data_IF_662260648861
#
_entry.id   IF_662260648861
#
_cell.length_a   1.000
_cell.length_b   1.000
_cell.length_c   1.000
_cell.angle_alpha   90.00
_cell.angle_beta   90.00
_cell.angle_gamma   90.00
#
_symmetry.space_group_name_H-M   'P 1'
#
loop_
_entity.id
_entity.type
_entity.pdbx_description
1 polymer ?
#
# COMPACT_ATOMS: atom_id res chain seq x y z
N UNK A 1 24.80 48.98 26.77
CA UNK A 1 23.76 48.47 27.70
C UNK A 1 23.76 47.97 27.06
N UNK A 2 24.14 46.32 27.49
CA UNK A 2 23.60 45.56 28.54
C UNK A 2 22.46 45.02 29.20
N UNK A 3 21.98 43.71 28.95
CA UNK A 3 22.71 42.28 29.29
C UNK A 3 21.22 41.79 30.15
N UNK A 4 20.87 40.95 30.05
CA UNK A 4 20.48 39.62 30.72
C UNK A 4 19.49 38.77 29.86
N UNK A 5 19.81 37.47 29.42
CA UNK A 5 20.17 36.24 30.38
C UNK A 5 19.34 36.01 30.92
N UNK A 6 18.19 35.19 30.97
CA UNK A 6 17.49 34.28 31.63
C UNK A 6 17.18 33.44 30.76
N UNK A 7 18.03 32.01 31.01
CA UNK A 7 17.43 30.58 30.65
C UNK A 7 16.84 29.49 31.78
N UNK A 8 16.09 29.39 31.92
CA UNK A 8 14.96 28.41 32.18
C UNK A 8 14.96 26.61 31.50
N UNK A 9 16.21 25.72 31.55
CA UNK A 9 16.05 24.75 31.24
C UNK A 9 15.40 24.09 32.15
N UNK A 10 13.64 23.38 32.25
CA UNK A 10 13.04 22.72 32.74
C UNK A 10 13.34 20.75 32.32
N UNK A 11 13.95 20.11 32.91
CA UNK A 11 14.31 18.80 32.53
C UNK A 11 13.32 18.08 33.44
N UNK A 12 12.81 17.25 32.42
CA UNK A 12 11.93 16.30 33.37
C UNK A 12 12.19 15.10 32.74
N UNK A 13 12.99 14.34 33.75
CA UNK A 13 13.27 12.77 34.09
C UNK A 13 12.28 11.78 33.05
N UNK A 14 12.89 10.86 32.59
CA UNK A 14 11.94 9.59 32.91
C UNK A 14 12.33 8.20 33.87
N UNK A 15 10.86 7.83 34.18
CA UNK A 15 10.58 6.76 35.18
C UNK A 15 10.45 5.84 34.46
N UNK A 16 11.51 4.75 33.99
CA UNK A 16 11.23 3.42 33.40
C UNK A 16 10.87 2.95 34.97
N UNK A 17 9.94 1.74 35.14
CA UNK A 17 9.60 0.48 35.77
C UNK A 17 9.30 -1.06 35.63
N UNK A 18 9.83 -1.45 35.93
CA UNK A 18 10.22 -2.99 35.36
C UNK A 18 9.84 -4.14 36.30
N UNK A 19 9.14 -5.28 35.72
CA UNK A 19 8.52 -6.63 36.31
C UNK A 19 8.39 -7.01 35.25
N UNK A 20 8.00 -8.73 34.53
CA UNK A 20 8.62 -9.71 35.51
C UNK A 20 8.10 -10.95 34.97
N UNK A 21 9.28 -12.21 34.45
CA UNK A 21 8.69 -12.78 33.59
C UNK A 21 7.99 -13.95 33.98
N UNK A 22 7.38 -14.89 32.79
CA UNK A 22 7.38 -16.53 32.18
C UNK A 22 6.36 -16.84 33.58
N UNK A 23 5.23 -18.28 33.25
CA UNK A 23 6.22 -19.12 32.29
C UNK A 23 5.24 -19.91 30.98
N UNK A 24 5.67 -21.00 30.87
CA UNK A 24 5.32 -21.51 29.07
C UNK A 24 4.23 -22.66 29.90
N UNK A 25 3.38 -23.40 28.96
CA UNK A 25 2.82 -24.69 28.70
C UNK A 25 2.91 -25.12 27.49
N UNK A 26 3.53 -26.26 27.75
CA UNK A 26 3.62 -27.00 26.03
C UNK A 26 2.79 -28.16 26.17
N UNK A 27 2.01 -28.52 25.46
CA UNK A 27 1.10 -29.91 25.49
C UNK A 27 1.12 -29.84 23.96
N UNK A 28 1.28 -31.54 24.25
CA UNK A 28 1.54 -32.51 22.94
C UNK A 28 0.69 -32.86 22.30
N UNK A 29 0.51 -33.42 20.70
CA UNK A 29 -0.02 -33.76 19.76
C UNK A 29 -1.02 -35.36 20.38
N UNK A 30 -1.45 -36.52 19.49
CA UNK A 30 -1.44 -36.14 18.23
C UNK A 30 -2.62 -35.83 17.23
N UNK A 31 -2.93 -35.99 16.02
CA UNK A 31 -2.30 -37.20 14.94
C UNK A 31 -2.41 -36.31 13.71
N UNK A 32 -1.82 -37.12 12.67
CA UNK A 32 -2.28 -37.46 11.18
C UNK A 32 -2.87 -38.53 10.56
N UNK A 33 -4.24 -38.15 10.05
CA UNK A 33 -4.52 -39.40 8.82
C UNK A 33 -3.64 -39.36 7.82
N UNK A 34 -3.12 -40.51 7.18
CA UNK A 34 -2.35 -40.65 6.43
C UNK A 34 -3.17 -41.79 5.05
N UNK A 35 -4.04 -40.54 4.90
CA UNK A 35 -4.92 -41.40 3.22
C UNK A 35 -3.90 -42.22 2.35
N UNK A 36 -3.91 -43.44 1.69
CA UNK A 36 -2.92 -43.59 0.76
C UNK A 36 -3.97 -43.92 -0.30
N UNK A 37 -3.71 -43.08 -1.44
CA UNK A 37 -4.78 -42.69 -2.56
C UNK A 37 -3.85 -43.74 -3.43
N UNK A 38 -4.40 -44.81 -3.33
CA UNK A 38 -4.45 -46.05 -4.93
C UNK A 38 -4.13 -45.64 -5.78
N UNK A 39 -2.88 -46.20 -6.59
CA UNK A 39 -2.53 -45.89 -7.89
C UNK A 39 -3.28 -46.88 -9.02
N UNK A 40 -4.15 -46.29 -9.33
CA UNK A 40 -5.46 -46.47 -10.66
C UNK A 40 -4.93 -46.59 -12.02
N UNK A 41 -4.46 -47.45 -12.61
CA UNK A 41 -3.83 -46.82 -13.88
C UNK A 41 -4.58 -47.86 -15.35
N UNK A 42 -5.25 -46.65 -15.75
CA UNK A 42 -6.14 -47.39 -16.91
C UNK A 42 -5.48 -46.70 -18.06
N UNK A 43 -5.63 -47.82 -18.82
CA UNK A 43 -5.12 -47.61 -20.23
C UNK A 43 -5.87 -46.95 -21.18
N UNK A 44 -6.09 -45.84 -21.87
CA UNK A 44 -6.55 -45.27 -22.78
C UNK A 44 -5.95 -44.91 -24.33
N UNK A 45 -6.72 -45.25 -25.57
CA UNK A 45 -6.22 -45.66 -26.83
C UNK A 45 -5.62 -44.34 -27.09
N UNK A 46 -4.36 -44.50 -28.29
CA UNK A 46 -3.68 -43.71 -28.74
C UNK A 46 -4.47 -44.08 -30.48
N UNK A 47 -4.87 -42.14 -30.56
CA UNK A 47 -5.44 -42.08 -31.89
C UNK A 47 -5.02 -40.41 -32.43
N UNK A 48 -4.27 -40.51 -33.68
CA UNK A 48 -3.67 -39.39 -34.00
C UNK A 48 -3.71 -38.27 -33.86
N UNK A 49 -3.01 -37.77 -34.10
CA UNK A 49 -3.39 -35.79 -34.10
C UNK A 49 -3.80 -35.16 -35.24
N UNK A 50 -4.53 -34.31 -35.38
CA UNK A 50 -4.84 -33.50 -36.19
C UNK A 50 -3.85 -32.38 -36.33
N UNK A 51 -3.37 -31.94 -37.14
CA UNK A 51 -2.00 -30.87 -37.65
C UNK A 51 -3.31 -29.06 -37.09
N UNK A 52 -2.46 -28.82 -36.47
CA UNK A 52 -2.79 -27.65 -35.96
C UNK A 52 -2.26 -26.42 -36.80
N UNK A 53 -2.57 -26.23 -37.70
CA UNK A 53 -2.28 -24.82 -38.33
C UNK A 53 -2.28 -23.36 -37.61
N UNK A 54 -1.21 -22.99 -36.53
CA UNK A 54 -1.37 -22.26 -35.89
C UNK A 54 -0.92 -21.01 -36.81
N UNK A 55 -1.65 -20.06 -37.34
CA UNK A 55 -1.51 -19.01 -37.96
C UNK A 55 -1.14 -17.95 -36.49
N UNK A 56 0.06 -17.34 -36.81
CA UNK A 56 1.04 -16.44 -35.81
C UNK A 56 -0.59 -15.38 -35.75
N UNK A 57 -1.56 -15.53 -34.56
CA UNK A 57 -2.45 -14.44 -33.92
C UNK A 57 -1.64 -13.42 -33.20
N UNK A 58 -1.47 -11.85 -33.64
CA UNK A 58 -1.09 -10.82 -33.09
C UNK A 58 -2.08 -10.96 -31.77
N UNK A 59 -1.41 -11.17 -30.59
CA UNK A 59 -1.83 -11.65 -29.53
C UNK A 59 -1.63 -9.79 -29.30
N UNK A 60 -2.79 -8.85 -29.27
CA UNK A 60 -3.33 -7.66 -28.44
C UNK A 60 -3.04 -8.47 -26.87
N UNK A 61 -1.96 -7.83 -26.11
CA UNK A 61 -1.55 -8.60 -24.62
C UNK A 61 -2.20 -7.39 -24.24
N UNK A 62 -3.75 -8.05 -23.46
CA UNK A 62 -4.52 -7.65 -22.85
C UNK A 62 -4.07 -7.35 -21.84
N UNK A 63 -4.20 -5.64 -21.18
CA UNK A 63 -3.49 -5.54 -20.13
C UNK A 63 -4.00 -6.35 -18.48
N UNK A 64 -2.91 -7.08 -17.90
CA UNK A 64 -3.32 -7.83 -17.06
C UNK A 64 -3.52 -6.81 -15.65
N UNK A 65 -4.64 -6.90 -15.77
CA UNK A 65 -5.57 -5.99 -14.27
C UNK A 65 -5.34 -6.52 -13.42
N UNK A 66 -4.65 -6.22 -12.38
CA UNK A 66 -5.39 -6.94 -10.68
C UNK A 66 -6.31 -6.77 -9.76
N UNK A 67 -6.46 -6.86 -8.53
CA UNK A 67 -7.65 -6.56 -7.79
C UNK A 67 -8.01 -5.10 -8.14
N UNK A 68 -9.34 -5.27 -7.75
CA UNK A 68 -9.51 -3.69 -7.76
C UNK A 68 -10.36 -3.38 -5.79
N UNK A 69 -9.95 -2.07 -5.55
CA UNK A 69 -10.66 -1.83 -4.36
C UNK A 69 -11.38 -0.82 -4.14
N UNK A 70 -12.15 -0.64 -3.41
CA UNK A 70 -12.93 0.84 -3.04
C UNK A 70 -11.69 1.59 -2.18
N UNK A 71 -11.16 3.10 -2.20
CA UNK A 71 -10.16 3.22 -1.58
C UNK A 71 -10.11 4.77 -0.24
N UNK A 72 -10.07 4.97 0.60
CA UNK A 72 -9.18 6.13 0.45
C UNK A 72 -7.78 6.68 0.08
N UNK A 73 -8.22 8.04 -0.14
CA UNK A 73 -6.59 8.50 -0.50
C UNK A 73 -6.07 9.89 0.19
N UNK A 74 -5.18 10.49 0.79
CA UNK A 74 -4.75 11.35 1.40
C UNK A 74 -3.15 11.50 0.73
N UNK A 75 -2.94 12.66 1.47
CA UNK A 75 -1.37 12.74 1.32
C UNK A 75 -0.20 13.24 2.60
N UNK A 76 1.01 13.31 2.10
CA UNK A 76 2.20 13.30 3.26
C UNK A 76 3.36 14.25 2.45
N UNK A 77 4.29 14.41 3.08
CA UNK A 77 5.47 15.07 2.58
C UNK A 77 5.79 16.35 3.11
N UNK A 78 6.54 17.43 2.21
CA UNK A 78 6.73 18.66 2.50
C UNK A 78 5.57 19.58 3.36
N UNK A 79 5.68 19.73 4.22
CA UNK A 79 4.81 20.73 4.96
C UNK A 79 3.80 19.82 5.95
N UNK A 80 3.62 18.64 5.71
CA UNK A 80 3.25 17.79 7.12
C UNK A 80 3.24 17.96 7.85
N UNK A 81 2.75 18.25 9.44
CA UNK A 81 3.38 18.12 10.77
C UNK A 81 2.43 16.86 11.19
N UNK A 82 1.63 15.80 10.83
CA UNK A 82 1.17 14.79 11.09
C UNK A 82 1.40 13.49 10.42
N UNK A 83 2.24 13.44 9.63
CA UNK A 83 2.99 12.61 8.60
C UNK A 83 4.64 12.67 8.80
N UNK A 84 5.07 12.37 7.93
CA UNK A 84 6.79 12.55 7.92
C UNK A 84 6.81 13.81 6.82
N UNK A 85 7.42 14.73 7.20
CA UNK A 85 8.05 16.30 6.63
C UNK A 85 8.58 15.77 5.25
N UNK A 86 9.08 14.73 4.74
CA UNK A 86 10.09 14.11 3.63
C UNK A 86 8.79 12.97 3.03
N UNK A 87 8.55 12.57 1.79
CA UNK A 87 8.31 11.46 1.71
C UNK A 87 8.66 10.69 0.41
N UNK A 88 9.72 11.75 -0.05
CA UNK A 88 10.83 11.17 -1.64
C UNK A 88 11.69 10.87 -1.19
N UNK A 89 12.05 9.65 -0.44
CA UNK A 89 14.00 9.54 0.62
C UNK A 89 13.68 7.73 0.13
N UNK A 90 15.30 7.47 -0.01
CA UNK A 90 15.03 6.54 0.23
C UNK A 90 15.25 5.69 1.71
N UNK A 91 14.84 6.33 2.62
CA UNK A 91 14.59 5.42 4.03
C UNK A 91 12.69 5.56 3.88
N UNK A 92 12.70 5.64 2.79
CA UNK A 92 11.10 4.82 2.91
C UNK A 92 10.63 3.04 3.23
N UNK A 93 9.52 2.75 3.50
CA UNK A 93 9.88 1.10 3.74
C UNK A 93 10.21 0.39 2.33
N UNK A 94 9.98 0.72 1.27
CA UNK A 94 10.47 -0.28 0.23
C UNK A 94 12.32 -0.17 -0.37
N UNK A 95 12.96 0.76 0.89
CA UNK A 95 14.24 1.09 0.45
C UNK A 95 14.60 1.71 -1.22
N UNK A 96 13.62 2.73 -1.43
CA UNK A 96 13.78 3.38 -2.80
C UNK A 96 12.38 4.30 -2.81
N UNK A 97 13.08 5.50 -3.89
CA UNK A 97 11.77 6.54 -4.08
C UNK A 97 11.68 7.08 -5.46
N UNK A 98 10.97 7.95 -6.11
CA UNK A 98 10.75 8.06 -7.73
C UNK A 98 11.25 9.65 -7.85
N UNK A 99 11.79 9.40 -8.50
CA UNK A 99 11.86 11.25 -9.52
C UNK A 99 12.44 10.56 -11.21
N UNK A 100 11.54 11.25 -12.06
CA UNK A 100 10.42 11.76 -11.44
C UNK A 100 9.50 10.65 -11.64
N UNK A 101 8.17 10.60 -11.52
CA UNK A 101 7.18 9.80 -11.10
C UNK A 101 6.44 9.39 -9.67
N UNK A 102 5.05 9.41 -9.70
CA UNK A 102 3.89 9.26 -8.40
C UNK A 102 4.20 8.42 -7.63
N UNK A 103 4.58 8.37 -6.61
CA UNK A 103 4.64 7.72 -5.39
C UNK A 103 3.91 7.70 -4.22
N UNK A 104 3.17 6.44 -3.60
CA UNK A 104 2.46 6.49 -2.30
C UNK A 104 2.76 5.68 -0.80
N UNK A 105 2.82 5.82 -0.27
CA UNK A 105 2.82 4.63 1.08
C UNK A 105 1.35 4.17 0.99
N UNK A 106 1.42 2.67 1.09
CA UNK A 106 -0.36 1.73 1.09
C UNK A 106 -0.72 1.88 1.97
N UNK A 107 -1.14 1.40 2.99
CA UNK A 107 -2.07 0.71 4.33
C UNK A 107 -1.44 -0.57 4.16
N UNK A 108 -1.45 -1.00 5.74
CA UNK A 108 -0.29 -2.11 6.19
C UNK A 108 -1.17 -3.41 5.30
N UNK A 109 -2.58 -3.27 5.59
CA UNK A 109 -3.72 -4.56 5.23
C UNK A 109 -2.92 -4.97 3.74
N UNK A 110 -2.61 -4.16 2.88
CA UNK A 110 -2.47 -3.78 1.80
C UNK A 110 -0.47 -4.00 1.38
N UNK A 111 0.04 -3.15 1.96
CA UNK A 111 1.35 -3.22 2.00
C UNK A 111 1.89 -4.56 2.41
N UNK A 112 1.53 -5.34 3.24
CA UNK A 112 1.61 -6.66 3.61
C UNK A 112 2.27 -7.30 4.95
N UNK A 113 3.40 -6.38 5.52
CA UNK A 113 4.04 -6.50 6.57
C UNK A 113 3.77 -4.95 7.27
N UNK A 114 4.08 -4.97 8.80
CA UNK A 114 4.12 -4.19 9.95
C UNK A 114 5.59 -3.51 9.79
N UNK A 115 5.36 -2.09 10.35
CA UNK A 115 6.95 -1.36 10.54
C UNK A 115 8.31 -2.07 11.34
N UNK A 116 8.97 -2.14 10.46
CA UNK A 116 10.32 -2.70 11.02
C UNK A 116 10.33 -4.42 10.55
N UNK A 117 9.68 -4.37 9.79
CA UNK A 117 9.56 -5.84 9.16
C UNK A 117 10.43 -5.99 7.78
N UNK A 118 10.85 -4.79 7.02
CA UNK A 118 11.16 -4.41 5.76
C UNK A 118 10.16 -4.35 4.96
N UNK A 119 10.90 -4.51 3.67
CA UNK A 119 9.92 -4.51 1.98
C UNK A 119 8.54 -5.21 2.36
N UNK A 120 7.63 -4.85 2.12
CA UNK A 120 6.67 -5.80 1.96
C UNK A 120 6.13 -5.89 1.01
N UNK A 121 4.62 -7.12 0.23
CA UNK A 121 4.79 -7.50 -1.10
C UNK A 121 4.05 -6.86 -1.92
N UNK A 122 3.56 -5.12 -1.57
CA UNK A 122 3.18 -4.19 -2.09
C UNK A 122 4.32 -3.41 -2.99
N UNK A 123 5.28 -3.38 -1.94
CA UNK A 123 6.66 -2.80 -2.80
C UNK A 123 6.88 -2.98 -4.21
N UNK A 124 7.09 -1.43 -4.99
CA UNK A 124 6.81 -1.69 -6.25
C UNK A 124 5.89 -2.00 -7.34
N UNK A 125 4.82 -2.14 -6.50
CA UNK A 125 3.52 -2.60 -7.65
C UNK A 125 2.81 -1.11 -8.01
N UNK A 126 2.18 -1.11 -8.95
CA UNK A 126 1.77 -0.17 -9.53
C UNK A 126 0.12 0.25 -9.16
N UNK A 127 -0.62 1.14 -9.09
CA UNK A 127 -1.78 1.52 -8.91
C UNK A 127 -2.58 2.80 -9.74
N UNK A 128 -3.60 2.20 -10.44
CA UNK A 128 -4.59 3.32 -10.96
C UNK A 128 -5.40 3.53 -10.02
N UNK A 129 -5.29 4.86 -9.38
CA UNK A 129 -6.46 5.59 -7.99
C UNK A 129 -7.28 6.40 -9.14
N UNK A 130 -8.25 6.50 -8.69
CA UNK A 130 -9.22 7.12 -8.91
C UNK A 130 -10.32 7.95 -8.14
N UNK A 131 -9.98 9.07 -8.10
CA UNK A 131 -11.07 10.66 -7.33
C UNK A 131 -12.27 10.55 -7.25
N UNK A 132 -13.58 10.27 -6.67
CA UNK A 132 -14.85 10.49 -6.73
C UNK A 132 -15.14 11.26 -5.41
N UNK A 133 -15.33 10.76 -4.76
CA UNK A 133 -16.21 11.95 -3.46
C UNK A 133 -14.87 12.50 -2.43
N UNK A 134 -15.31 13.64 -1.49
CA UNK A 134 -14.74 13.82 -0.36
C UNK A 134 -15.04 13.08 1.26
N UNK A 135 -14.97 12.92 1.99
CA UNK A 135 -15.08 12.72 3.19
C UNK A 135 -16.24 12.27 3.66
N UNK A 136 -17.29 13.78 3.15
CA UNK A 136 -18.77 14.14 3.66
C UNK A 136 -19.86 13.07 2.61
N UNK A 137 -19.40 12.81 1.30
CA UNK A 137 -19.89 11.95 0.29
C UNK A 137 -20.24 12.42 -0.83
N UNK A 138 -19.80 14.13 -0.58
CA UNK A 138 -20.00 15.19 -2.27
C UNK A 138 -19.02 14.83 -2.96
N UNK A 139 -19.33 14.78 -3.98
CA UNK A 139 -18.63 15.12 -5.52
C UNK A 139 -17.49 15.45 -5.41
N UNK A 140 -16.08 15.40 -5.87
CA UNK A 140 -15.34 16.12 -5.81
C UNK A 140 -15.69 17.21 -7.41
N UNK A 141 -14.79 18.30 -7.18
CA UNK A 141 -14.57 19.21 -8.76
C UNK A 141 -14.04 17.84 -10.06
N UNK A 142 -13.14 17.68 -9.42
CA UNK A 142 -12.58 16.55 -9.99
C UNK A 142 -12.52 15.37 -10.35
N UNK A 143 -13.84 14.44 -9.65
CA UNK A 143 -14.38 13.86 -9.45
C UNK A 143 -14.10 12.96 -10.89
N UNK A 144 -13.23 11.59 -11.01
CA UNK A 144 -13.02 10.68 -11.98
C UNK A 144 -12.05 11.15 -12.63
N UNK A 145 -11.26 12.22 -11.83
CA UNK A 145 -9.66 12.32 -12.34
C UNK A 145 -8.64 11.09 -11.98
N UNK A 146 -7.35 10.85 -12.41
CA UNK A 146 -7.30 9.12 -11.81
C UNK A 146 -5.81 9.40 -12.16
N UNK A 147 -4.67 9.02 -11.34
CA UNK A 147 -2.89 8.95 -11.37
C UNK A 147 -3.00 7.33 -11.71
N UNK A 148 -1.60 6.78 -11.93
CA UNK A 148 -0.87 6.29 -11.77
C UNK A 148 0.07 6.14 -10.63
N UNK A 149 0.34 5.59 -9.60
CA UNK A 149 1.06 5.99 -8.40
C UNK A 149 2.02 4.27 -8.44
N UNK A 150 3.29 3.99 -7.58
CA UNK A 150 4.04 3.20 -7.52
C UNK A 150 4.12 2.93 -5.92
N UNK A 151 3.80 2.13 -5.62
CA UNK A 151 4.14 2.07 -4.01
C UNK A 151 5.44 2.23 -3.04
N UNK A 152 6.45 2.88 -2.43
CA UNK A 152 7.46 3.05 -2.19
C UNK A 152 7.40 2.68 -0.65
N UNK A 153 6.47 2.74 0.25
CA UNK A 153 6.34 3.06 1.40
C UNK A 153 5.09 2.45 2.30
N UNK A 154 5.21 2.12 3.58
CA UNK A 154 4.09 1.58 4.33
C UNK A 154 3.43 2.94 5.05
N UNK A 155 1.86 2.79 4.99
CA UNK A 155 1.66 3.49 5.93
C UNK A 155 0.94 2.85 7.35
N UNK A 156 1.52 2.85 8.10
CA UNK A 156 1.00 1.81 9.42
C UNK A 156 -0.32 1.79 10.00
N UNK A 157 -0.95 0.88 10.24
CA UNK A 157 -1.84 0.87 11.12
C UNK A 157 -1.98 1.42 12.43
N UNK A 158 -1.23 1.21 13.37
CA UNK A 158 -1.13 1.93 14.53
C UNK A 158 -1.04 3.38 14.43
N UNK A 159 -1.45 4.18 15.15
CA UNK A 159 -1.97 5.75 15.23
C UNK A 159 -2.87 5.85 14.13
N UNK A 160 -2.82 5.56 13.06
CA UNK A 160 -3.59 6.02 11.50
C UNK A 160 -4.65 4.94 11.10
N UNK A 161 -6.16 5.73 11.53
CA UNK A 161 -7.21 4.60 11.33
C UNK A 161 -7.18 4.92 9.83
N UNK A 162 -7.13 5.10 9.38
CA UNK A 162 -7.17 5.46 7.31
C UNK A 162 -6.47 3.97 6.64
N UNK A 163 -5.75 3.78 7.84
CA UNK A 163 -4.63 2.31 7.29
C UNK A 163 -4.72 1.39 8.19
N UNK A 164 -5.73 1.40 9.41
CA UNK A 164 -6.10 0.44 9.71
C UNK A 164 -6.91 -0.56 9.47
N UNK A 165 -7.26 -1.23 8.53
CA UNK A 165 -8.43 -2.14 7.99
C UNK A 165 -7.80 -3.33 8.22
N UNK A 166 -8.64 -4.37 8.86
CA UNK A 166 -8.91 -5.81 9.43
C UNK A 166 -8.73 -6.92 7.98
N UNK A 167 -7.37 -6.55 7.24
CA UNK A 167 -7.38 -7.43 6.00
C UNK A 167 -8.09 -6.62 4.57
N UNK A 168 -8.03 -6.65 3.75
CA UNK A 168 -8.56 -6.82 2.00
C UNK A 168 -9.87 -6.54 2.12
N UNK A 169 -11.01 -7.29 3.30
CA UNK A 169 -11.98 -7.38 3.36
C UNK A 169 -12.49 -6.52 4.32
N UNK A 170 -11.83 -5.79 5.09
CA UNK A 170 -12.03 -4.90 6.26
C UNK A 170 -12.64 -3.42 5.57
N UNK A 171 -12.24 -2.47 6.15
CA UNK A 171 -13.05 -0.88 5.62
C UNK A 171 -12.87 -0.04 6.98
N UNK A 172 -12.06 1.06 6.29
CA UNK A 172 -11.42 1.83 7.23
C UNK A 172 -13.65 2.98 7.36
N UNK A 173 -13.14 3.67 8.68
CA UNK A 173 -14.10 5.02 8.70
C UNK A 173 -14.90 5.74 7.46
N UNK A 174 -14.55 5.58 6.42
CA UNK A 174 -14.99 5.98 5.09
C UNK A 174 -15.27 5.04 4.17
N UNK A 175 -15.52 4.04 4.48
CA UNK A 175 -15.49 2.92 3.81
C UNK A 175 -14.41 2.29 2.42
N UNK A 176 -13.00 3.20 2.97
CA UNK A 176 -12.50 2.39 1.97
C UNK A 176 -11.37 1.11 2.46
N UNK A 177 -11.64 0.13 1.89
CA UNK A 177 -10.57 -1.56 2.01
C UNK A 177 -9.42 -1.43 2.23
N UNK A 178 -8.66 0.22 1.62
CA UNK A 178 -6.86 0.28 1.84
C UNK A 178 -6.61 1.83 1.48
N UNK A 179 -6.12 2.58 1.65
CA UNK A 179 -5.37 3.70 2.05
C UNK A 179 -4.42 4.00 0.83
N UNK A 180 -4.27 4.80 0.60
CA UNK A 180 -2.92 5.45 -0.28
C UNK A 180 -2.47 7.05 -0.02
N UNK A 181 -1.80 6.98 1.14
CA UNK A 181 -1.23 8.08 1.76
C UNK A 181 -0.02 9.24 0.34
N UNK A 182 -0.41 10.12 -0.66
CA UNK A 182 0.15 10.53 -2.01
C UNK A 182 1.51 10.87 -1.27
N UNK A 183 2.29 10.70 -2.03
CA UNK A 183 3.45 11.67 -1.53
C UNK A 183 3.84 12.99 -2.61
N UNK A 184 3.19 13.61 -1.85
CA UNK A 184 3.55 15.23 -2.28
C UNK A 184 4.57 15.77 -2.78
N UNK A 185 5.93 15.09 -2.59
CA UNK A 185 7.21 15.96 -2.79
C UNK A 185 7.72 14.97 -4.63
N UNK A 186 6.40 14.37 -4.79
CA UNK A 186 6.81 13.26 -5.66
C UNK A 186 5.95 13.82 -6.90
N UNK A 187 5.18 14.81 -6.52
CA UNK A 187 3.44 15.57 -7.50
C UNK A 187 2.25 14.60 -7.56
N UNK A 188 2.29 13.51 -6.86
CA UNK A 188 1.19 12.60 -6.99
C UNK A 188 0.02 13.68 -6.01
N UNK A 189 0.36 14.03 -5.15
CA UNK A 189 -1.08 14.78 -4.13
C UNK A 189 -1.51 15.95 -5.19
N UNK A 190 -1.11 17.07 -5.73
CA UNK A 190 -1.04 18.04 -6.60
C UNK A 190 -1.59 17.48 -8.33
N UNK A 191 -1.99 16.36 -8.68
CA UNK A 191 -1.85 15.81 -9.38
C UNK A 191 -3.31 14.81 -9.70
N UNK A 192 -3.36 14.11 -8.08
CA UNK A 192 -4.41 13.20 -7.74
C UNK A 192 -5.84 14.20 -7.05
N UNK A 193 -5.81 15.44 -6.46
CA UNK A 193 -6.76 16.09 -5.71
C UNK A 193 -6.38 17.80 -6.98
N UNK A 194 -5.51 18.19 -6.99
CA UNK A 194 -5.90 19.53 -8.09
C UNK A 194 -6.49 20.40 -7.50
N UNK A 195 -7.41 21.20 -7.75
CA UNK A 195 -7.97 22.49 -7.10
C UNK A 195 -9.12 21.78 -6.41
N UNK A 196 -9.24 20.37 -5.65
CA UNK A 196 -10.39 20.11 -5.27
C UNK A 196 -10.74 20.67 -3.87
N UNK A 197 -9.28 21.37 -3.37
CA UNK A 197 -9.23 21.62 -1.70
C UNK A 197 -9.35 20.64 -0.72
N UNK A 198 -10.00 19.69 -0.63
CA UNK A 198 -9.91 18.56 -0.23
C UNK A 198 -8.56 18.03 0.55
N UNK A 199 -8.54 17.41 1.78
CA UNK A 199 -7.25 16.58 2.10
C UNK A 199 -7.54 14.79 2.39
N UNK A 200 -8.51 14.79 1.82
CA UNK A 200 -8.91 13.17 2.04
C UNK A 200 -10.06 12.95 0.40
N UNK A 201 -9.83 11.84 -0.28
CA UNK A 201 -11.24 11.59 -1.06
C UNK A 201 -11.41 10.36 -0.77
N UNK A 202 -12.09 9.93 -1.37
CA UNK A 202 -12.95 8.70 -1.76
C UNK A 202 -12.88 8.06 -2.93
N UNK A 203 -12.88 6.65 -3.37
CA UNK A 203 -12.78 6.52 -4.72
C UNK A 203 -12.31 5.04 -5.04
N UNK A 204 -11.85 4.38 -6.29
CA UNK A 204 -11.31 3.30 -6.25
C UNK A 204 -9.59 3.41 -6.53
N UNK A 205 -9.07 1.98 -6.48
CA UNK A 205 -7.40 1.73 -6.44
C UNK A 205 -7.76 0.25 -7.32
N UNK A 206 -6.76 0.04 -8.30
CA UNK A 206 -7.05 -0.98 -9.42
C UNK A 206 -5.61 -0.85 -9.42
N UNK A 207 -5.08 -2.28 -9.27
CA UNK A 207 -3.63 -2.69 -9.80
C UNK A 207 -3.41 -2.60 -10.89
N UNK A 208 -2.03 -2.42 -11.40
CA UNK A 208 -2.11 -2.18 -12.63
C UNK A 208 -0.96 -2.46 -13.17
N UNK A 209 -0.54 -3.10 -14.56
CA UNK A 209 0.95 -3.21 -14.92
C UNK A 209 1.94 -1.99 -14.62
N UNK A 210 2.93 -1.97 -14.39
CA UNK A 210 3.62 -1.04 -14.47
C UNK A 210 4.35 -0.13 -15.33
N UNK A 211 4.08 -0.39 -16.35
CA UNK A 211 3.85 0.11 -17.74
C UNK A 211 3.52 1.46 -17.84
N UNK A 212 2.08 1.48 -17.27
CA UNK A 212 1.17 2.56 -17.00
C UNK A 212 1.61 3.37 -16.30
N UNK A 213 2.31 3.30 -15.51
CA UNK A 213 3.37 4.00 -14.80
C UNK A 213 4.38 4.92 -15.67
N UNK A 214 4.32 6.09 -15.00
CA UNK A 214 5.73 6.95 -15.80
C UNK A 214 7.05 7.10 -15.07
N UNK A 215 8.04 7.28 -14.49
CA UNK A 215 8.62 7.73 -14.06
C UNK A 215 10.10 6.62 -14.22
N UNK A 216 10.93 6.80 -12.94
CA UNK A 216 12.08 6.07 -12.65
C UNK A 216 12.71 6.01 -11.08
N UNK A 217 13.01 4.64 -10.97
CA UNK A 217 13.24 4.54 -9.50
C UNK A 217 14.75 4.93 -8.75
N UNK A 218 14.78 5.47 -7.75
CA UNK A 218 16.58 6.11 -7.47
C UNK A 218 16.07 5.08 -5.96
N UNK A 219 17.10 4.37 -5.06
CA UNK A 219 18.19 3.60 -4.38
C UNK A 219 19.67 4.34 -4.12
#
# INVERSE_FOLDING_TARGET
>A
MQLLVLLLTSLVAATADCAGPSPVHATTGPAKPRVSSSSSSTTTNRTPAPSANTNAGTSSAALALGPTYKTTVTFYGAGDTFGSPNCNTDTAACAFYTSPGYSAAASQNLFGVGPSAGTGPACGTCWRLTAQTDSSGHALSNAGNAIVVMVNNLCPAQGNPLCAQNGLGGVNQYGGNVNFDLCRDSGAADAFFGSSGVGLAVGTAQQVDCKLWSGSVVR
#
